data_IF_020590559192
#
_entry.id   IF_020590559192
#
_cell.length_a   1.000
_cell.length_b   1.000
_cell.length_c   1.000
_cell.angle_alpha   90.00
_cell.angle_beta   90.00
_cell.angle_gamma   90.00
#
_symmetry.space_group_name_H-M   'P 1'
#
loop_
_entity.id
_entity.type
_entity.pdbx_description
1 polymer ?
#
# COMPACT_ATOMS: atom_id res chain seq x y z
N UNK A 1 0.91 -49.93 -23.92
CA UNK A 1 2.06 -49.91 -23.34
C UNK A 1 2.81 -48.74 -23.37
N UNK A 2 3.09 -47.98 -22.24
CA UNK A 2 4.04 -46.74 -22.42
C UNK A 2 3.79 -46.26 -20.77
N UNK A 3 4.95 -46.43 -20.14
CA UNK A 3 5.33 -45.94 -19.12
C UNK A 3 5.52 -44.77 -18.90
N UNK A 4 4.92 -44.13 -18.15
CA UNK A 4 5.38 -42.59 -17.93
C UNK A 4 6.46 -42.55 -16.75
N UNK A 5 7.56 -41.48 -17.24
CA UNK A 5 8.79 -41.53 -15.63
C UNK A 5 8.08 -40.40 -14.74
N UNK A 6 8.48 -40.85 -13.76
CA UNK A 6 8.25 -39.69 -12.82
C UNK A 6 8.63 -38.26 -12.81
N UNK A 7 8.55 -37.42 -12.79
CA UNK A 7 9.11 -35.98 -12.68
C UNK A 7 9.52 -35.84 -11.59
N UNK A 8 10.73 -35.15 -11.58
CA UNK A 8 11.69 -34.80 -10.50
C UNK A 8 11.22 -34.09 -9.36
N UNK A 9 10.97 -34.14 -8.04
CA UNK A 9 10.46 -33.45 -7.02
C UNK A 9 11.90 -32.45 -7.18
N UNK A 10 11.39 -30.82 -7.10
CA UNK A 10 12.14 -29.91 -6.79
C UNK A 10 12.20 -30.00 -5.27
N UNK A 11 13.24 -30.51 -4.58
CA UNK A 11 13.67 -30.18 -3.16
C UNK A 11 13.71 -28.52 -3.11
N UNK A 12 13.14 -28.06 -2.05
CA UNK A 12 12.78 -27.33 -1.27
C UNK A 12 14.34 -27.14 -0.51
N UNK A 13 15.28 -25.93 -1.19
CA UNK A 13 16.40 -25.92 -0.85
C UNK A 13 16.04 -24.65 0.36
N UNK A 14 15.77 -25.11 1.56
CA UNK A 14 15.45 -24.52 2.94
C UNK A 14 16.79 -23.56 2.70
N UNK A 15 16.70 -22.30 2.29
CA UNK A 15 17.53 -21.01 3.34
C UNK A 15 17.53 -20.25 4.61
N UNK A 16 17.56 -21.50 5.60
CA UNK A 16 17.53 -21.83 7.17
C UNK A 16 18.41 -21.50 8.01
N UNK A 17 20.12 -21.05 7.43
CA UNK A 17 20.90 -20.80 7.83
C UNK A 17 21.52 -19.27 8.05
N UNK A 18 20.81 -18.64 7.34
CA UNK A 18 21.92 -17.40 7.12
C UNK A 18 21.06 -16.63 8.15
N UNK A 19 20.38 -16.37 8.37
CA UNK A 19 20.32 -15.06 9.91
C UNK A 19 20.88 -14.61 10.96
N UNK A 20 21.34 -15.91 11.31
CA UNK A 20 22.23 -15.74 12.82
C UNK A 20 23.76 -15.78 12.66
N UNK A 21 23.54 -16.85 11.57
CA UNK A 21 25.27 -16.40 10.64
C UNK A 21 25.89 -14.97 10.03
N UNK A 22 24.65 -14.71 9.95
CA UNK A 22 24.76 -12.74 9.41
C UNK A 22 24.50 -12.31 9.98
N UNK A 23 23.45 -12.00 11.30
CA UNK A 23 23.33 -11.09 12.67
C UNK A 23 24.85 -11.83 13.60
N UNK A 24 25.00 -12.63 13.59
CA UNK A 24 26.76 -12.86 14.12
C UNK A 24 28.04 -12.55 13.36
N UNK A 25 27.60 -12.52 12.25
CA UNK A 25 28.94 -12.02 11.53
C UNK A 25 29.21 -10.33 11.35
N UNK A 26 27.99 -9.61 11.05
CA UNK A 26 27.87 -8.38 11.72
C UNK A 26 27.78 -8.03 12.84
N UNK A 27 27.52 -8.84 13.90
CA UNK A 27 27.89 -8.31 15.23
C UNK A 27 29.31 -8.46 15.35
N UNK A 28 30.11 -9.67 14.83
CA UNK A 28 31.47 -9.92 14.98
C UNK A 28 32.32 -8.63 14.41
N UNK A 29 31.65 -7.94 13.35
CA UNK A 29 32.06 -7.30 12.42
C UNK A 29 32.16 -5.81 13.30
N UNK A 30 31.25 -5.52 13.62
CA UNK A 30 30.88 -4.11 14.07
C UNK A 30 31.73 -4.48 15.78
N UNK A 31 31.83 -5.26 16.43
CA UNK A 31 32.87 -5.55 17.54
C UNK A 31 34.70 -5.36 17.00
N UNK A 32 34.48 -6.05 15.68
CA UNK A 32 35.73 -5.85 15.17
C UNK A 32 36.30 -4.17 15.15
N UNK A 33 35.45 -3.68 14.20
CA UNK A 33 35.46 -2.16 13.94
C UNK A 33 35.82 -1.19 15.84
N UNK A 34 34.73 -1.81 16.18
CA UNK A 34 34.80 -1.25 17.68
C UNK A 34 36.24 -1.23 18.31
N UNK A 35 37.08 -2.57 18.03
CA UNK A 35 38.68 -2.43 18.51
C UNK A 35 39.46 -2.15 17.86
N UNK A 36 39.05 -1.07 16.60
CA UNK A 36 39.98 -0.63 16.07
C UNK A 36 39.97 0.64 16.04
N UNK A 37 40.19 1.22 17.84
CA UNK A 37 40.97 2.54 18.11
C UNK A 37 42.05 2.89 17.24
N UNK A 38 42.17 3.94 16.50
CA UNK A 38 43.34 4.49 16.12
C UNK A 38 44.26 5.01 17.11
N UNK A 39 45.16 4.63 17.70
CA UNK A 39 46.43 5.49 18.69
C UNK A 39 47.43 6.08 17.78
N UNK A 40 47.35 7.10 18.68
CA UNK A 40 48.34 8.51 18.13
C UNK A 40 48.45 9.85 17.44
N UNK A 41 48.34 10.73 18.05
CA UNK A 41 49.28 11.86 17.59
C UNK A 41 49.11 12.71 16.69
N UNK A 42 48.90 14.31 17.41
CA UNK A 42 48.55 15.36 16.97
C UNK A 42 50.01 15.65 16.59
N UNK A 43 50.40 16.72 15.38
CA UNK A 43 50.96 18.17 15.40
C UNK A 43 50.14 18.89 15.33
N UNK A 44 50.19 20.37 16.19
CA UNK A 44 50.57 21.18 15.81
C UNK A 44 50.01 22.67 14.81
N UNK A 45 48.99 23.47 14.83
CA UNK A 45 48.54 24.46 13.93
C UNK A 45 49.87 24.76 13.37
N UNK A 46 49.86 25.46 12.48
CA UNK A 46 50.86 26.44 11.70
C UNK A 46 49.76 26.94 10.40
N UNK A 47 49.53 28.24 10.01
CA UNK A 47 49.13 29.12 8.98
C UNK A 47 49.87 29.52 7.99
N UNK A 48 49.53 29.72 6.67
CA UNK A 48 50.04 30.79 5.65
C UNK A 48 49.61 30.50 4.29
N UNK A 49 48.96 31.40 3.35
CA UNK A 49 48.24 31.44 2.50
C UNK A 49 49.16 31.90 1.31
N UNK A 50 48.23 31.39 -0.17
CA UNK A 50 48.07 31.30 -1.74
C UNK A 50 49.37 31.27 -2.31
N UNK A 51 48.23 30.78 -3.54
CA UNK A 51 49.05 31.09 -5.20
C UNK A 51 49.73 30.00 -5.86
N UNK A 52 49.57 29.36 -6.62
CA UNK A 52 50.45 29.15 -7.83
C UNK A 52 49.83 27.96 -8.51
N UNK A 53 49.09 27.64 -9.87
CA UNK A 53 49.72 26.78 -10.67
C UNK A 53 50.34 27.33 -11.54
N UNK A 54 51.11 26.27 -12.28
CA UNK A 54 50.84 24.50 -12.71
C UNK A 54 52.24 23.58 -12.87
N UNK A 55 51.65 22.85 -14.12
CA UNK A 55 52.64 21.77 -14.47
C UNK A 55 52.92 20.30 -13.86
N UNK A 56 52.04 19.60 -14.39
CA UNK A 56 52.58 17.99 -14.93
C UNK A 56 53.67 16.81 -14.56
N UNK A 57 52.75 15.94 -13.71
CA UNK A 57 53.17 14.90 -13.71
C UNK A 57 52.94 13.42 -13.55
N UNK A 58 52.65 12.85 -14.00
CA UNK A 58 52.39 11.45 -13.54
C UNK A 58 52.57 10.73 -12.60
N UNK A 59 52.89 10.17 -11.72
CA UNK A 59 53.27 8.58 -11.78
C UNK A 59 52.04 7.36 -11.37
N UNK A 60 51.94 6.31 -11.83
CA UNK A 60 51.66 5.02 -11.18
C UNK A 60 50.65 4.93 -10.19
N UNK A 61 49.47 4.73 -10.54
CA UNK A 61 48.20 3.95 -9.72
C UNK A 61 48.79 2.72 -8.90
N UNK A 62 48.89 3.05 -7.95
CA UNK A 62 48.62 2.69 -6.63
C UNK A 62 47.34 1.41 -6.64
N UNK A 63 47.33 0.61 -7.18
CA UNK A 63 46.02 -0.33 -6.58
C UNK A 63 45.73 -0.73 -5.75
N UNK A 64 44.70 0.31 -4.59
CA UNK A 64 43.91 0.23 -3.54
C UNK A 64 42.86 -0.54 -3.81
N UNK A 65 43.61 -1.79 -2.94
CA UNK A 65 42.33 -2.59 -3.03
C UNK A 65 40.73 -2.33 -2.71
N UNK A 66 40.23 -2.80 -3.68
CA UNK A 66 38.41 -2.23 -3.59
C UNK A 66 38.25 -3.64 -2.31
N UNK A 67 37.97 -2.70 -0.89
CA UNK A 67 37.29 -3.20 -0.42
C UNK A 67 35.85 -3.54 -0.61
N UNK A 68 35.41 -4.99 -0.68
CA UNK A 68 34.01 -5.30 -1.58
C UNK A 68 33.15 -4.43 -0.82
N UNK A 69 32.36 -3.55 -1.47
CA UNK A 69 30.85 -3.05 -0.82
C UNK A 69 30.28 -4.18 0.09
N UNK A 70 30.67 -3.82 1.45
CA UNK A 70 29.19 -5.16 2.32
C UNK A 70 27.96 -4.54 2.20
N UNK A 71 27.26 -5.12 1.35
CA UNK A 71 25.98 -4.96 1.66
C UNK A 71 25.30 -5.01 2.73
N UNK A 72 24.80 -4.52 3.61
CA UNK A 72 24.45 -4.72 4.52
C UNK A 72 23.41 -5.83 4.44
N UNK A 73 23.09 -6.78 5.42
CA UNK A 73 22.44 -8.04 5.33
C UNK A 73 20.99 -8.01 5.38
N UNK A 74 20.17 -8.39 4.21
CA UNK A 74 18.80 -7.88 4.21
C UNK A 74 17.80 -9.37 4.52
N UNK A 75 16.78 -8.60 5.50
CA UNK A 75 15.85 -9.82 5.89
C UNK A 75 15.23 -10.59 4.61
N UNK A 76 15.35 -11.64 4.64
CA UNK A 76 14.75 -12.61 3.64
C UNK A 76 13.25 -13.33 4.32
N UNK A 77 12.93 -13.38 5.68
CA UNK A 77 12.24 -14.67 6.25
C UNK A 77 11.08 -13.84 6.79
N UNK A 78 10.76 -12.03 6.40
CA UNK A 78 9.95 -11.56 6.77
C UNK A 78 10.08 -9.76 6.03
N UNK A 79 8.83 -8.87 6.10
CA UNK A 79 8.56 -8.16 5.67
C UNK A 79 7.59 -6.54 6.35
N UNK A 80 7.76 -6.02 5.92
CA UNK A 80 6.48 -4.48 6.31
C UNK A 80 5.93 -4.00 5.33
N UNK A 81 4.44 -3.85 5.41
CA UNK A 81 3.60 -2.75 4.69
C UNK A 81 3.48 -1.87 5.54
N UNK A 82 3.01 -0.69 5.22
CA UNK A 82 2.21 0.43 5.75
C UNK A 82 1.41 1.35 5.71
N UNK A 83 0.52 1.73 5.94
CA UNK A 83 -0.47 2.28 5.81
C UNK A 83 0.22 3.71 5.68
N UNK A 84 -0.20 4.96 5.34
CA UNK A 84 0.16 6.33 5.58
C UNK A 84 -0.58 7.83 6.23
N UNK A 85 -1.43 7.67 6.07
CA UNK A 85 -2.10 8.67 6.92
C UNK A 85 -2.36 7.83 8.32
N UNK A 86 -1.98 8.85 9.22
CA UNK A 86 -2.33 8.32 10.69
C UNK A 86 -0.75 7.20 10.90
N UNK A 87 0.14 7.02 10.21
CA UNK A 87 0.81 6.14 10.38
C UNK A 87 2.15 6.51 10.05
N UNK A 88 2.83 7.66 9.27
CA UNK A 88 3.45 7.57 8.43
C UNK A 88 3.47 9.51 8.21
N UNK A 89 2.40 10.15 8.07
CA UNK A 89 2.40 10.99 8.16
C UNK A 89 0.95 11.72 8.06
N UNK A 90 0.72 13.03 9.06
CA UNK A 90 -0.41 13.27 9.85
C UNK A 90 -0.31 14.98 9.32
N UNK A 91 -1.82 15.37 8.67
CA UNK A 91 -1.84 16.99 8.26
C UNK A 91 -0.62 17.30 6.76
N UNK A 92 -0.21 16.45 6.18
CA UNK A 92 1.07 16.57 5.42
C UNK A 92 2.28 16.54 5.91
N UNK A 93 2.76 15.80 7.25
CA UNK A 93 4.28 16.13 7.58
C UNK A 93 4.13 14.77 8.09
N UNK A 94 5.56 14.46 8.18
CA UNK A 94 5.81 13.37 8.86
C UNK A 94 5.38 13.34 10.14
N UNK A 95 5.29 11.42 10.61
CA UNK A 95 4.97 11.88 12.29
C UNK A 95 6.84 11.04 12.36
N UNK A 96 7.22 12.12 13.73
CA UNK A 96 8.63 12.24 13.99
C UNK A 96 9.18 10.41 14.12
N UNK A 97 8.34 9.96 14.57
CA UNK A 97 8.25 8.42 14.55
C UNK A 97 8.59 7.58 13.12
N UNK A 98 7.94 8.32 12.71
CA UNK A 98 8.02 7.39 11.08
C UNK A 98 9.05 7.54 10.75
N UNK A 99 10.62 8.75 10.30
CA UNK A 99 11.52 8.97 9.93
C UNK A 99 12.46 7.88 10.59
N UNK A 100 12.43 8.27 12.07
CA UNK A 100 13.25 7.04 12.63
C UNK A 100 12.85 5.39 12.34
N UNK A 101 11.53 5.01 12.06
CA UNK A 101 11.09 3.65 11.75
C UNK A 101 11.66 3.58 10.40
N UNK A 102 11.81 4.62 9.34
CA UNK A 102 12.30 4.38 8.25
C UNK A 102 13.80 4.32 8.28
N UNK A 103 14.90 4.99 8.88
CA UNK A 103 16.13 4.44 9.48
C UNK A 103 16.23 3.27 9.85
N UNK A 104 15.79 2.49 10.63
CA UNK A 104 15.55 1.70 11.60
C UNK A 104 15.87 0.39 10.56
N UNK A 105 14.43 0.58 9.49
CA UNK A 105 14.40 -0.21 8.50
C UNK A 105 15.49 -0.56 7.62
N UNK A 106 16.45 0.49 7.30
CA UNK A 106 17.19 0.70 6.34
C UNK A 106 18.25 0.43 6.79
N UNK A 107 18.91 -0.04 8.29
CA UNK A 107 19.62 -0.67 8.62
C UNK A 107 20.45 0.28 9.65
N UNK A 108 19.87 1.26 10.55
CA UNK A 108 20.13 1.79 11.41
C UNK A 108 19.24 1.23 12.31
N UNK A 109 19.32 -0.02 12.65
CA UNK A 109 19.22 -0.50 13.54
C UNK A 109 20.60 -1.46 14.71
N UNK A 110 20.18 -1.83 15.92
CA UNK A 110 21.83 -2.43 16.39
C UNK A 110 21.93 -3.98 15.51
N UNK A 111 21.65 -4.58 14.63
CA UNK A 111 21.79 -5.58 13.94
C UNK A 111 22.46 -5.06 12.65
N UNK A 112 22.25 -4.21 12.21
CA UNK A 112 22.81 -3.36 10.65
C UNK A 112 21.83 -3.98 9.23
N UNK A 113 20.87 -4.68 9.89
CA UNK A 113 19.84 -5.40 8.97
C UNK A 113 18.79 -4.82 8.09
N UNK A 114 18.98 -4.83 7.28
CA UNK A 114 17.91 -4.05 6.09
C UNK A 114 16.36 -4.97 6.30
N UNK A 115 15.51 -4.52 5.91
CA UNK A 115 14.12 -5.44 6.22
C UNK A 115 13.14 -4.29 5.05
N UNK A 116 12.84 -5.27 4.03
CA UNK A 116 12.32 -5.00 3.26
C UNK A 116 10.60 -4.30 3.50
N UNK A 117 10.31 -3.36 3.04
CA UNK A 117 8.76 -2.73 3.27
C UNK A 117 8.12 -2.09 1.64
N UNK A 118 6.82 -2.20 1.90
CA UNK A 118 6.22 -1.65 0.70
C UNK A 118 5.43 -0.83 1.35
N UNK A 119 4.50 0.55 0.38
CA UNK A 119 3.12 1.27 0.93
C UNK A 119 2.09 0.97 0.43
N UNK A 120 0.88 0.86 1.55
CA UNK A 120 -0.43 0.46 0.74
C UNK A 120 -1.44 1.15 1.46
N UNK A 121 -1.70 2.55 0.89
CA UNK A 121 -2.55 3.49 1.21
C UNK A 121 -3.66 3.89 0.31
N UNK A 122 -4.75 3.84 0.83
CA UNK A 122 -6.33 4.06 0.12
C UNK A 122 -6.44 5.48 -0.55
N UNK A 123 -5.48 6.30 0.08
CA UNK A 123 -5.47 7.86 -0.95
C UNK A 123 -4.80 7.57 -2.13
N UNK A 124 -5.40 8.58 -2.95
CA UNK A 124 -5.17 8.62 -4.38
C UNK A 124 -5.19 10.03 -4.78
N UNK A 125 -5.29 10.22 -6.51
CA UNK A 125 -5.62 11.54 -6.92
C UNK A 125 -4.06 12.03 -7.74
N UNK A 126 -3.44 11.11 -7.56
CA UNK A 126 -2.41 11.72 -7.93
C UNK A 126 -1.22 10.42 -8.45
N UNK A 127 -0.47 10.93 -9.39
CA UNK A 127 0.71 9.72 -9.73
C UNK A 127 1.37 9.11 -8.90
N UNK A 128 1.77 7.61 -8.66
CA UNK A 128 2.10 6.67 -7.32
C UNK A 128 3.98 7.72 -7.54
N UNK A 129 4.11 8.01 -8.70
CA UNK A 129 5.68 8.94 -8.62
C UNK A 129 5.45 10.42 -8.45
N UNK A 130 4.23 10.64 -8.45
CA UNK A 130 4.19 12.20 -7.57
C UNK A 130 3.94 11.96 -6.07
N UNK A 131 3.44 11.06 -5.41
CA UNK A 131 3.11 10.63 -4.14
C UNK A 131 4.49 10.01 -3.89
N UNK A 132 5.55 9.30 -4.46
CA UNK A 132 6.77 8.97 -4.07
C UNK A 132 7.29 10.59 -3.84
N UNK A 133 7.39 11.16 -4.72
CA UNK A 133 8.00 12.28 -4.17
C UNK A 133 7.87 13.55 -3.09
N UNK A 134 6.22 13.22 -3.06
CA UNK A 134 5.87 14.12 -2.03
C UNK A 134 6.40 13.20 -0.89
N UNK A 135 5.94 12.00 -0.55
CA UNK A 135 6.48 11.08 0.54
C UNK A 135 8.09 11.17 0.70
N UNK A 136 8.55 11.13 0.02
CA UNK A 136 10.32 11.08 -0.15
C UNK A 136 10.52 12.54 0.12
N UNK A 137 9.83 13.63 0.29
CA UNK A 137 10.82 15.16 0.75
C UNK A 137 9.40 15.09 2.28
N UNK A 138 8.37 14.43 2.43
CA UNK A 138 8.33 14.95 4.08
C UNK A 138 8.72 13.81 4.73
N UNK A 139 9.25 13.01 4.35
CA UNK A 139 10.34 11.57 5.12
C UNK A 139 11.65 11.64 4.84
N UNK A 140 12.48 12.63 4.16
CA UNK A 140 13.51 13.22 4.26
C UNK A 140 14.49 11.35 4.00
N UNK A 141 13.81 10.66 2.78
CA UNK A 141 14.10 9.20 2.32
C UNK A 141 13.69 9.44 0.70
N UNK A 142 14.46 8.23 0.05
CA UNK A 142 13.96 8.39 -1.23
C UNK A 142 13.02 6.78 -1.09
N UNK A 143 11.75 7.59 -1.62
CA UNK A 143 10.60 6.37 -2.24
C UNK A 143 10.40 6.07 -3.28
N UNK A 144 10.78 4.78 -3.41
CA UNK A 144 10.29 4.19 -5.04
C UNK A 144 8.78 3.49 -5.61
N UNK A 145 8.66 4.47 -6.61
CA UNK A 145 7.32 3.82 -7.02
C UNK A 145 7.19 2.43 -7.18
N UNK A 146 8.08 1.56 -7.01
CA UNK A 146 7.93 -0.09 -7.28
C UNK A 146 7.60 -0.54 -5.86
N UNK A 147 7.84 0.29 -4.60
CA UNK A 147 6.97 0.01 -3.16
C UNK A 147 5.44 0.55 -3.10
N UNK A 148 5.07 1.11 -4.32
CA UNK A 148 4.01 2.37 -3.75
C UNK A 148 2.69 1.84 -4.34
N UNK A 149 1.56 1.44 -3.62
CA UNK A 149 0.15 1.43 -3.39
C UNK A 149 -0.81 2.39 -3.34
N UNK A 150 -1.42 3.01 -4.21
CA UNK A 150 -2.39 3.94 -3.81
C UNK A 150 -3.48 3.14 -4.26
N UNK A 151 -4.58 3.51 -3.91
CA UNK A 151 -6.16 2.62 -4.00
C UNK A 151 -6.59 2.58 -5.61
N UNK A 152 -6.13 3.23 -6.59
CA UNK A 152 -6.58 3.71 -7.98
C UNK A 152 -5.65 2.78 -8.87
N UNK A 153 -4.63 2.46 -8.37
CA UNK A 153 -3.03 1.54 -8.62
C UNK A 153 -3.75 -0.08 -9.14
N UNK A 154 -4.78 -0.76 -8.30
CA UNK A 154 -5.04 -1.83 -9.28
C UNK A 154 -6.03 -1.86 -10.18
N UNK A 155 -6.95 -0.41 -10.87
CA UNK A 155 -8.23 -0.39 -11.10
C UNK A 155 -7.25 0.04 -12.60
N UNK A 156 -5.81 0.33 -12.98
CA UNK A 156 -4.85 -0.22 -14.52
C UNK A 156 -5.24 -1.27 -14.99
N UNK A 157 -5.89 -2.73 -14.02
CA UNK A 157 -5.99 -3.59 -14.52
C UNK A 157 -7.51 -3.47 -15.75
N UNK A 158 -8.22 -2.51 -15.51
CA UNK A 158 -9.07 -2.25 -15.90
C UNK A 158 -9.34 -1.50 -17.43
N UNK A 159 -8.42 -1.13 -17.61
CA UNK A 159 -8.02 -0.12 -18.70
C UNK A 159 -8.18 -0.78 -20.08
N UNK A 160 -7.69 -2.14 -20.24
CA UNK A 160 -8.12 -2.68 -21.11
C UNK A 160 -9.40 -3.15 -21.85
N UNK A 161 -10.56 -3.01 -20.45
CA UNK A 161 -11.62 -3.76 -20.69
C UNK A 161 -12.77 -2.50 -20.78
N UNK A 162 -12.42 -1.35 -20.30
CA UNK A 162 -13.08 -0.32 -20.89
C UNK A 162 -12.22 0.88 -21.66
N UNK A 163 -12.97 1.34 -22.74
CA UNK A 163 -12.49 1.91 -23.78
C UNK A 163 -12.80 3.38 -23.24
N UNK A 164 -14.16 4.01 -23.31
CA UNK A 164 -14.91 5.28 -22.94
C UNK A 164 -14.99 5.20 -21.46
N UNK A 165 -14.70 6.44 -20.70
CA UNK A 165 -14.44 5.78 -19.30
C UNK A 165 -15.00 7.18 -18.04
N UNK A 166 -15.89 7.71 -17.50
CA UNK A 166 -16.04 8.59 -16.92
C UNK A 166 -15.20 8.51 -15.38
N UNK A 167 -13.67 9.73 -15.33
CA UNK A 167 -12.85 9.93 -14.06
C UNK A 167 -13.43 10.85 -13.40
N UNK A 168 -13.80 10.37 -11.71
CA UNK A 168 -14.47 11.04 -10.80
C UNK A 168 -13.56 11.40 -9.89
N UNK A 169 -13.16 12.73 -9.47
CA UNK A 169 -12.51 13.35 -7.83
C UNK A 169 -11.53 13.75 -8.25
N UNK A 170 -10.35 14.07 -7.28
CA UNK A 170 -8.92 14.58 -7.17
C UNK A 170 -9.33 16.02 -7.24
N UNK A 171 -8.23 16.76 -7.96
CA UNK A 171 -7.87 18.08 -7.99
C UNK A 171 -7.37 18.32 -9.53
N UNK A 172 -8.07 19.10 -9.90
CA UNK A 172 -7.82 19.51 -12.00
C UNK A 172 -7.83 18.50 -12.63
N UNK A 173 -6.83 18.11 -13.13
CA UNK A 173 -6.95 17.21 -14.21
C UNK A 173 -5.69 15.81 -13.88
N UNK A 174 -5.52 16.14 -12.40
CA UNK A 174 -4.57 15.10 -11.87
C UNK A 174 -5.02 12.86 -12.18
N UNK A 175 -6.49 13.49 -11.82
CA UNK A 175 -7.71 12.13 -12.22
C UNK A 175 -7.02 11.51 -13.40
N UNK A 176 -7.60 12.20 -14.52
CA UNK A 176 -6.97 12.24 -15.99
C UNK A 176 -5.80 11.37 -16.25
N UNK A 177 -5.32 12.37 -15.38
CA UNK A 177 -3.53 12.28 -15.92
C UNK A 177 -3.27 10.82 -15.66
N UNK A 178 -3.62 10.09 -14.57
CA UNK A 178 -3.23 8.93 -13.46
C UNK A 178 -4.24 7.92 -14.75
N UNK A 179 -5.51 8.23 -15.30
CA UNK A 179 -6.28 7.13 -15.80
C UNK A 179 -5.26 7.20 -17.33
N UNK A 180 -5.25 8.39 -17.99
CA UNK A 180 -4.26 8.03 -19.20
C UNK A 180 -3.02 7.55 -18.81
N UNK A 181 -2.39 7.39 -17.89
CA UNK A 181 -1.01 7.18 -17.32
C UNK A 181 -1.05 5.06 -17.45
N UNK A 182 -2.26 5.21 -16.94
CA UNK A 182 -2.21 3.80 -16.63
C UNK A 182 -3.10 2.94 -18.30
N UNK A 183 -3.31 4.03 -19.36
CA UNK A 183 -3.78 3.30 -20.44
C UNK A 183 -5.28 3.29 -20.68
N UNK A 184 -6.06 4.65 -19.91
CA UNK A 184 -7.17 4.36 -20.66
C UNK A 184 -7.35 5.04 -21.36
N UNK A 185 -7.77 5.11 -22.38
CA UNK A 185 -8.06 5.37 -24.17
C UNK A 185 -8.84 6.73 -24.15
N UNK A 186 -9.86 6.63 -23.89
CA UNK A 186 -10.90 8.07 -23.76
C UNK A 186 -11.57 8.48 -22.50
N UNK A 187 -10.68 9.33 -21.65
CA UNK A 187 -11.10 9.71 -20.23
C UNK A 187 -11.69 10.69 -20.22
N UNK A 188 -12.84 10.73 -19.85
CA UNK A 188 -13.91 11.71 -19.65
C UNK A 188 -13.95 12.02 -17.94
N UNK A 189 -14.24 13.79 -17.47
CA UNK A 189 -13.83 14.01 -16.31
C UNK A 189 -15.81 14.76 -16.17
N UNK A 190 -15.84 14.98 -15.03
CA UNK A 190 -17.17 15.81 -14.60
C UNK A 190 -17.28 17.23 -15.39
N UNK A 191 -16.04 17.94 -15.43
CA UNK A 191 -15.80 19.18 -15.77
C UNK A 191 -16.07 18.95 -17.56
N UNK A 192 -15.87 17.72 -18.27
CA UNK A 192 -16.17 17.48 -19.74
C UNK A 192 -17.89 17.80 -19.95
N UNK A 193 -18.51 17.32 -19.10
CA UNK A 193 -19.93 17.15 -19.29
C UNK A 193 -20.70 18.45 -18.71
N UNK A 194 -20.09 19.02 -17.39
CA UNK A 194 -20.88 20.13 -17.51
C UNK A 194 -20.26 21.23 -18.33
N UNK A 195 -19.05 21.82 -18.92
CA UNK A 195 -19.14 22.50 -19.95
C UNK A 195 -19.41 21.97 -21.52
N UNK A 196 -19.85 20.83 -21.54
CA UNK A 196 -21.10 20.88 -22.82
C UNK A 196 -22.60 20.82 -22.72
N UNK A 197 -22.86 20.79 -21.05
CA UNK A 197 -24.25 21.01 -20.95
C UNK A 197 -23.83 21.73 -18.81
N UNK A 198 -24.20 23.19 -18.69
CA UNK A 198 -23.70 23.83 -17.36
C UNK A 198 -25.15 23.17 -16.97
N UNK A 199 -26.15 22.65 -17.17
CA UNK A 199 -27.59 22.72 -16.89
C UNK A 199 -27.33 20.86 -16.00
N UNK A 200 -26.51 20.45 -16.19
CA UNK A 200 -26.75 19.24 -15.74
C UNK A 200 -26.04 19.44 -14.42
N UNK A 201 -25.24 20.36 -13.42
CA UNK A 201 -25.32 20.85 -12.49
C UNK A 201 -25.55 21.72 -11.79
N UNK A 202 -26.74 22.37 -11.69
CA UNK A 202 -27.47 23.85 -11.92
C UNK A 202 -27.30 24.35 -10.56
N UNK A 203 -26.36 24.19 -9.49
CA UNK A 203 -25.31 24.66 -8.54
C UNK A 203 -24.90 24.66 -8.98
N UNK A 204 -23.45 24.55 -9.81
CA UNK A 204 -22.35 24.73 -9.99
C UNK A 204 -22.02 25.85 -10.99
N UNK A 205 -21.28 26.32 -10.85
CA UNK A 205 -20.17 26.89 -12.43
C UNK A 205 -18.84 26.63 -12.20
N UNK A 206 -18.16 26.06 -13.41
CA UNK A 206 -16.85 25.57 -13.78
C UNK A 206 -15.70 27.14 -13.20
N UNK A 207 -14.91 26.71 -12.81
CA UNK A 207 -14.14 28.05 -12.62
C UNK A 207 -13.27 28.21 -14.07
N UNK A 208 -12.79 29.42 -14.27
CA UNK A 208 -11.77 29.70 -15.36
C UNK A 208 -10.77 28.40 -15.91
N UNK A 209 -10.23 27.99 -14.66
CA UNK A 209 -9.26 27.08 -14.79
C UNK A 209 -9.83 25.88 -14.80
N UNK A 210 -10.80 25.25 -14.35
CA UNK A 210 -11.81 23.88 -14.49
C UNK A 210 -12.37 23.92 -16.43
N UNK A 211 -12.73 25.24 -16.80
CA UNK A 211 -13.50 25.17 -17.63
C UNK A 211 -12.34 25.22 -19.19
N UNK A 212 -11.20 25.80 -18.49
CA UNK A 212 -9.87 25.22 -19.61
C UNK A 212 -9.59 24.03 -19.91
N UNK A 213 -9.08 23.67 -18.75
CA UNK A 213 -9.16 22.10 -18.72
C UNK A 213 -10.26 21.05 -18.88
N UNK A 214 -11.24 21.59 -18.96
CA UNK A 214 -12.02 20.48 -19.47
C UNK A 214 -12.12 20.57 -21.62
N UNK A 215 -12.31 19.69 -21.37
CA UNK A 215 -12.08 18.86 -23.31
C UNK A 215 -13.83 19.12 -23.49
N UNK A 216 -13.87 20.06 -24.87
CA UNK A 216 -15.08 20.32 -25.52
C UNK A 216 -15.51 18.66 -26.64
N UNK A 217 -16.68 18.03 -25.92
CA UNK A 217 -17.17 16.83 -26.42
C UNK A 217 -18.28 17.26 -26.78
N UNK A 218 -19.39 16.34 -27.73
CA UNK A 218 -20.80 16.24 -28.06
C UNK A 218 -20.77 14.85 -27.25
N UNK A 219 -22.14 14.88 -26.53
CA UNK A 219 -21.97 13.85 -25.34
C UNK A 219 -23.54 13.09 -25.92
N UNK A 220 -24.07 13.60 -26.95
CA UNK A 220 -25.47 12.55 -27.24
C UNK A 220 -25.31 11.45 -28.06
N UNK A 221 -24.45 11.38 -28.57
CA UNK A 221 -24.51 9.30 -29.11
C UNK A 221 -23.20 8.77 -28.14
N UNK A 222 -21.98 9.28 -27.30
CA UNK A 222 -21.42 8.81 -26.49
C UNK A 222 -22.08 7.90 -25.37
N UNK A 223 -21.17 6.58 -25.49
CA UNK A 223 -21.52 5.51 -24.50
C UNK A 223 -20.29 5.12 -23.32
N UNK A 224 -20.67 5.42 -22.19
CA UNK A 224 -19.68 5.76 -21.21
C UNK A 224 -19.85 4.18 -20.69
N UNK A 225 -18.97 3.49 -20.96
CA UNK A 225 -18.53 2.12 -20.59
C UNK A 225 -18.14 1.84 -18.89
N UNK A 226 -17.79 3.02 -18.12
CA UNK A 226 -17.81 2.20 -16.73
C UNK A 226 -17.49 4.04 -16.11
N UNK A 227 -18.00 3.81 -14.44
CA UNK A 227 -17.36 5.51 -14.27
C UNK A 227 -16.10 4.91 -12.75
N UNK A 228 -15.09 5.24 -13.06
CA UNK A 228 -14.16 5.17 -11.99
C UNK A 228 -13.89 6.42 -11.01
N UNK A 229 -14.05 6.17 -9.99
CA UNK A 229 -14.08 7.14 -8.26
C UNK A 229 -12.53 6.96 -8.17
N UNK A 230 -11.68 7.38 -8.67
CA UNK A 230 -9.93 7.63 -8.40
C UNK A 230 -9.46 8.38 -6.82
N UNK A 231 -10.54 8.90 -6.60
CA UNK A 231 -10.13 10.42 -5.59
C UNK A 231 -11.13 10.54 -4.78
N UNK A 232 -11.36 11.37 -3.87
CA UNK A 232 -12.50 11.56 -3.12
C UNK A 232 -13.03 13.14 -4.22
N UNK A 233 -13.77 13.20 -3.95
CA UNK A 233 -14.38 14.45 -4.75
C UNK A 233 -14.56 15.92 -4.41
N UNK A 234 -14.16 17.04 -5.39
CA UNK A 234 -13.83 18.17 -4.46
C UNK A 234 -15.47 19.01 -5.01
N UNK A 235 -16.72 18.10 -5.31
CA UNK A 235 -17.64 18.59 -5.51
C UNK A 235 -18.75 17.93 -5.65
N UNK A 236 -18.81 17.05 -4.58
CA UNK A 236 -20.36 16.31 -3.60
C UNK A 236 -21.62 16.07 -5.00
N UNK A 237 -21.84 16.87 -4.63
CA UNK A 237 -23.53 17.45 -4.99
C UNK A 237 -23.05 17.08 -6.93
N UNK A 238 -22.44 17.68 -7.42
CA UNK A 238 -22.44 17.80 -8.81
C UNK A 238 -21.60 16.51 -9.23
N UNK A 239 -20.66 16.15 -8.76
CA UNK A 239 -20.39 14.64 -9.12
C UNK A 239 -21.43 13.44 -8.99
N UNK A 240 -22.11 13.92 -7.41
CA UNK A 240 -23.18 12.81 -7.68
C UNK A 240 -24.34 12.73 -8.64
N UNK A 241 -24.70 14.06 -8.80
CA UNK A 241 -25.55 14.20 -10.05
C UNK A 241 -25.38 13.30 -11.34
N UNK A 242 -24.32 13.82 -12.01
CA UNK A 242 -23.42 13.21 -12.99
C UNK A 242 -23.24 11.66 -12.55
N UNK A 243 -22.69 10.87 -11.59
CA UNK A 243 -22.82 9.46 -11.41
C UNK A 243 -24.30 9.10 -11.18
N UNK A 244 -25.34 9.46 -11.09
CA UNK A 244 -26.68 9.23 -10.88
C UNK A 244 -27.18 8.89 -12.36
N UNK A 245 -27.14 10.33 -13.08
CA UNK A 245 -27.80 10.48 -14.51
C UNK A 245 -27.38 8.96 -15.15
N UNK A 246 -25.60 9.18 -15.14
CA UNK A 246 -25.28 7.66 -15.68
C UNK A 246 -26.05 6.35 -14.88
N UNK A 247 -25.82 6.32 -14.00
CA UNK A 247 -26.11 4.64 -13.04
C UNK A 247 -28.24 4.66 -13.81
N UNK A 248 -28.82 5.52 -14.17
CA UNK A 248 -29.88 5.65 -14.35
C UNK A 248 -30.43 5.87 -15.93
N UNK A 249 -29.13 5.54 -16.45
CA UNK A 249 -29.12 6.20 -18.10
C UNK A 249 -29.56 4.52 -18.83
N UNK A 250 -29.88 4.54 -20.34
CA UNK A 250 -29.74 3.58 -21.29
C UNK A 250 -28.18 2.91 -21.59
N UNK A 251 -27.08 2.07 -21.09
CA UNK A 251 -26.10 2.13 -21.84
C UNK A 251 -25.33 2.88 -21.57
N UNK A 252 -25.06 3.89 -20.79
CA UNK A 252 -24.27 5.01 -20.39
C UNK A 252 -24.34 6.21 -21.04
N UNK A 253 -25.33 6.63 -21.99
CA UNK A 253 -25.82 7.84 -22.69
C UNK A 253 -26.31 8.47 -22.08
N UNK A 254 -25.76 9.37 -21.78
CA UNK A 254 -26.23 10.71 -21.24
C UNK A 254 -26.86 10.89 -21.38
N UNK A 255 -28.05 12.04 -21.06
CA UNK A 255 -29.09 12.31 -21.02
C UNK A 255 -30.65 11.41 -21.77
N UNK A 256 -30.15 10.17 -21.59
CA UNK A 256 -31.33 9.08 -21.26
C UNK A 256 -31.69 8.76 -20.39
N UNK A 257 -32.92 7.74 -20.18
CA UNK A 257 -33.14 7.62 -18.59
C UNK A 257 -34.08 5.69 -18.92
N UNK A 258 -33.18 4.77 -18.19
CA UNK A 258 -33.46 3.49 -18.72
C UNK A 258 -34.52 2.83 -17.78
N UNK A 259 -35.55 2.56 -18.36
CA UNK A 259 -37.12 2.02 -17.59
C UNK A 259 -36.57 0.87 -17.06
N UNK A 260 -35.67 0.88 -16.26
CA UNK A 260 -35.34 -0.49 -15.33
C UNK A 260 -34.72 -0.49 -14.63
N UNK A 261 -33.44 1.11 -14.36
CA UNK A 261 -32.24 1.02 -14.24
C UNK A 261 -31.48 0.34 -13.80
N UNK A 262 -31.42 -0.86 -14.95
CA UNK A 262 -30.33 -2.00 -14.59
C UNK A 262 -29.46 -1.52 -15.84
N UNK A 263 -28.93 -0.52 -16.91
CA UNK A 263 -28.46 -0.42 -17.68
C UNK A 263 -27.54 0.80 -17.96
N UNK A 264 -27.32 0.65 -16.38
CA UNK A 264 -26.24 2.11 -16.30
C UNK A 264 -24.36 1.61 -16.25
N UNK A 265 -23.85 2.23 -16.35
CA UNK A 265 -22.44 1.33 -16.32
C UNK A 265 -21.85 1.05 -15.14
N UNK A 266 -20.74 -0.13 -14.83
CA UNK A 266 -20.72 -0.05 -13.13
C UNK A 266 -19.90 1.01 -13.23
N UNK A 267 -19.82 1.35 -11.53
CA UNK A 267 -19.20 2.09 -10.57
C UNK A 267 -17.95 1.29 -10.11
N UNK A 268 -16.67 1.73 -9.71
CA UNK A 268 -15.47 1.33 -9.31
C UNK A 268 -14.83 2.85 -8.60
N UNK A 269 -15.25 2.12 -7.22
CA UNK A 269 -14.27 2.97 -5.98
C UNK A 269 -13.53 2.64 -5.54
N UNK A 270 -11.99 3.48 -5.46
CA UNK A 270 -11.21 3.27 -5.19
C UNK A 270 -10.51 2.93 -3.84
N UNK A 271 -11.64 2.96 -2.86
CA UNK A 271 -11.52 2.59 -1.65
C UNK A 271 -12.97 2.85 -1.10
N UNK A 272 -13.44 2.31 0.46
CA UNK A 272 -14.45 2.48 1.14
C UNK A 272 -14.68 2.83 2.55
N UNK A 273 -13.24 3.61 2.87
CA UNK A 273 -12.75 4.67 3.94
C UNK A 273 -14.03 5.20 3.86
N UNK A 274 -14.81 5.52 4.85
CA UNK A 274 -16.22 6.22 5.33
C UNK A 274 -15.52 7.39 6.25
N UNK A 275 -13.90 7.23 6.70
CA UNK A 275 -13.62 8.24 7.48
C UNK A 275 -11.93 8.00 7.16
N UNK A 276 -11.54 9.09 7.74
CA UNK A 276 -9.71 9.31 7.18
C UNK A 276 -9.48 10.28 8.21
N UNK A 277 -7.88 10.06 8.58
CA UNK A 277 -7.06 11.14 9.43
C UNK A 277 -6.37 12.07 8.71
N UNK A 278 -7.13 12.99 9.01
CA UNK A 278 -6.22 14.59 8.27
C UNK A 278 -5.87 15.62 9.11
N UNK A 279 -5.59 16.92 8.67
CA UNK A 279 -4.53 17.66 9.25
C UNK A 279 -5.37 18.28 10.44
N UNK A 280 -6.80 18.05 10.28
CA UNK A 280 -7.57 18.36 11.51
C UNK A 280 -7.98 17.68 12.80
N UNK A 281 -8.00 17.99 13.86
CA UNK A 281 -8.81 17.32 15.35
C UNK A 281 -9.32 15.96 15.17
N UNK A 282 -10.23 16.42 14.37
CA UNK A 282 -11.53 14.96 14.49
C UNK A 282 -11.47 14.70 12.61
N UNK A 283 -11.63 13.32 12.83
CA UNK A 283 -11.59 12.31 11.36
C UNK A 283 -12.50 13.10 10.39
N UNK A 284 -12.08 13.12 9.26
CA UNK A 284 -12.91 13.53 8.16
C UNK A 284 -13.43 12.98 7.51
N UNK A 285 -14.84 13.28 6.29
CA UNK A 285 -15.56 11.91 5.47
C UNK A 285 -14.17 11.80 4.46
N UNK A 286 -14.17 10.78 3.83
CA UNK A 286 -13.90 9.72 2.95
C UNK A 286 -14.70 9.12 1.86
N UNK A 287 -14.17 8.78 0.42
CA UNK A 287 -15.25 8.46 -0.43
C UNK A 287 -16.27 7.72 -0.06
N UNK A 288 -16.18 6.92 0.91
CA UNK A 288 -17.08 5.39 1.42
C UNK A 288 -18.20 6.49 1.78
N UNK A 289 -17.82 7.41 2.17
CA UNK A 289 -18.92 8.43 2.18
C UNK A 289 -20.07 8.57 0.90
N UNK A 290 -19.00 9.48 0.42
CA UNK A 290 -19.90 9.79 -1.52
C UNK A 290 -20.33 8.64 -1.86
N UNK A 291 -19.51 7.10 -1.72
CA UNK A 291 -20.57 5.97 -2.10
C UNK A 291 -21.49 5.65 -1.69
N UNK A 292 -21.80 5.81 -0.17
CA UNK A 292 -23.27 5.55 0.64
C UNK A 292 -23.74 6.50 0.06
N UNK A 293 -23.49 7.44 -0.03
CA UNK A 293 -25.19 8.79 -0.74
C UNK A 293 -25.22 8.33 -1.55
N UNK A 294 -24.73 8.10 -2.94
CA UNK A 294 -24.62 7.98 -4.60
C UNK A 294 -25.82 6.75 -3.95
N UNK A 295 -25.21 5.38 -3.22
CA UNK A 295 -26.35 4.18 -3.18
C UNK A 295 -27.67 4.55 -2.21
N UNK A 296 -27.63 5.48 -1.61
CA UNK A 296 -29.42 5.98 -0.92
C UNK A 296 -29.85 6.93 -1.96
N UNK A 297 -29.17 7.45 -2.09
CA UNK A 297 -29.73 8.18 -3.42
C UNK A 297 -30.34 7.82 -4.70
N UNK A 298 -29.51 6.91 -5.03
CA UNK A 298 -29.83 5.98 -6.13
C UNK A 298 -31.59 5.07 -5.95
N UNK A 299 -31.29 4.34 -5.31
CA UNK A 299 -32.35 3.80 -4.55
C UNK A 299 -33.96 4.86 -4.02
N UNK A 300 -33.61 5.99 -3.66
CA UNK A 300 -34.51 6.74 -3.38
C UNK A 300 -35.39 6.79 -4.88
N UNK A 301 -34.36 7.16 -5.24
CA UNK A 301 -34.67 8.39 -6.92
C UNK A 301 -35.60 7.09 -8.08
N UNK A 302 -35.11 6.46 -7.44
CA UNK A 302 -35.72 5.26 -8.62
C UNK A 302 -36.98 4.50 -7.76
N UNK A 303 -37.03 4.61 -6.11
CA UNK A 303 -38.15 4.16 -5.84
C UNK A 303 -37.53 2.62 -5.07
N UNK A 304 -36.80 2.42 -5.28
CA UNK A 304 -36.01 1.08 -5.39
C UNK A 304 -35.85 -0.17 -6.38
N UNK A 305 -36.30 0.50 -7.92
CA UNK A 305 -36.17 -0.16 -8.56
C UNK A 305 -35.06 -0.19 -9.34
N UNK A 306 -34.32 -1.20 -9.62
CA UNK A 306 -33.04 -1.63 -10.72
C UNK A 306 -32.11 -1.72 -9.52
N UNK A 307 -30.54 -2.01 -10.29
CA UNK A 307 -29.86 -2.29 -9.41
C UNK A 307 -28.56 -1.65 -10.01
N UNK A 308 -28.02 -0.83 -8.70
CA UNK A 308 -26.64 0.00 -9.02
C UNK A 308 -25.49 -0.91 -8.81
N UNK A 309 -24.89 -0.92 -10.14
CA UNK A 309 -23.40 -2.08 -9.79
C UNK A 309 -21.99 -1.43 -9.35
N UNK A 310 -21.61 -1.12 -7.73
CA UNK A 310 -20.52 -0.57 -7.71
C UNK A 310 -20.17 -1.77 -7.24
N UNK A 311 -18.34 -1.16 -7.37
CA UNK A 311 -17.37 -2.19 -6.83
C UNK A 311 -16.12 -1.12 -6.27
N UNK A 312 -15.54 -1.95 -5.42
CA UNK A 312 -14.60 -1.33 -4.94
C UNK A 312 -13.31 -2.33 -4.59
N UNK A 313 -12.10 -1.00 -4.28
CA UNK A 313 -10.67 -1.70 -4.28
C UNK A 313 -10.65 -1.22 -3.16
N UNK A 314 -8.92 -1.00 -3.01
CA UNK A 314 -8.45 -0.41 -1.38
C UNK A 314 -8.77 -1.40 -0.40
N UNK A 315 -8.25 -1.32 0.36
CA UNK A 315 -8.48 -1.90 1.98
C UNK A 315 -9.74 -1.64 2.29
N UNK A 316 -10.58 -2.65 2.94
CA UNK A 316 -10.28 -4.12 3.52
C UNK A 316 -10.28 -4.97 2.15
N UNK A 317 -10.23 -4.99 1.19
CA UNK A 317 -10.93 -5.43 0.01
C UNK A 317 -9.61 -6.45 -0.12
N UNK A 318 -9.77 -8.15 0.33
CA UNK A 318 -8.68 -9.13 -0.16
C UNK A 318 -7.86 -8.82 -1.41
N UNK A 319 -8.61 -8.70 -2.46
CA UNK A 319 -7.76 -8.78 -3.76
C UNK A 319 -7.03 -7.15 -3.56
N UNK A 320 -7.19 -6.47 -3.17
CA UNK A 320 -5.71 -5.09 -2.68
C UNK A 320 -4.74 -5.74 -2.01
N UNK A 321 -4.58 -6.82 -0.95
CA UNK A 321 -4.11 -7.04 0.04
C UNK A 321 -3.18 -8.81 -1.05
N UNK A 322 -3.64 -9.42 -1.95
CA UNK A 322 -3.00 -10.02 -3.08
C UNK A 322 -2.42 -9.17 -3.98
N UNK A 323 -2.94 -8.40 -3.96
CA UNK A 323 -1.69 -7.08 -5.32
C UNK A 323 -0.79 -6.81 -4.43
N UNK A 324 -1.29 -6.34 -3.67
CA UNK A 324 -0.14 -6.09 -2.30
C UNK A 324 0.91 -7.10 -2.17
N UNK A 325 0.83 -8.35 -2.27
CA UNK A 325 1.47 -9.85 -2.17
C UNK A 325 2.30 -9.62 -3.09
N UNK A 326 1.73 -9.35 -4.46
CA UNK A 326 2.72 -9.94 -5.82
C UNK A 326 3.28 -8.57 -6.13
N UNK A 327 3.30 -7.42 -5.45
CA UNK A 327 4.07 -6.03 -5.80
C UNK A 327 5.34 -6.54 -4.35
N UNK A 328 5.09 -6.67 -3.30
CA UNK A 328 5.97 -6.90 -2.58
C UNK A 328 7.56 -8.01 -3.26
N UNK A 329 6.51 -8.77 -3.25
CA UNK A 329 7.55 -10.22 -3.81
C UNK A 329 8.43 -9.72 -5.04
N UNK A 330 7.56 -9.12 -6.21
CA UNK A 330 8.01 -8.33 -7.45
C UNK A 330 9.71 -7.22 -6.74
N UNK A 331 8.89 -6.52 -5.83
CA UNK A 331 10.11 -5.41 -5.38
C UNK A 331 11.04 -6.44 -4.89
N UNK A 332 10.99 -7.46 -3.45
CA UNK A 332 12.21 -8.17 -2.77
C UNK A 332 12.79 -8.99 -3.78
N UNK A 333 12.62 -9.56 -4.84
CA UNK A 333 13.38 -9.94 -6.18
C UNK A 333 14.10 -9.03 -6.77
N UNK A 334 13.65 -7.93 -7.29
CA UNK A 334 14.06 -6.90 -8.30
C UNK A 334 15.52 -6.09 -7.38
N UNK A 335 15.44 -5.99 -6.00
CA UNK A 335 16.01 -4.89 -5.18
C UNK A 335 16.95 -6.14 -4.32
N UNK A 336 16.88 -7.53 -4.32
CA UNK A 336 17.37 -7.81 -2.92
C UNK A 336 18.12 -9.39 -3.71
N UNK A 337 17.31 -10.09 -4.47
CA UNK A 337 17.33 -10.96 -5.36
C UNK A 337 16.35 -12.23 -4.84
N UNK A 338 15.56 -11.90 -3.98
CA UNK A 338 14.57 -12.52 -2.90
C UNK A 338 13.37 -13.41 -3.36
N UNK A 339 13.42 -14.91 -4.36
CA UNK A 339 12.43 -14.75 -5.41
C UNK A 339 11.54 -15.45 -4.12
N UNK A 340 11.66 -16.04 -2.69
CA UNK A 340 10.53 -17.07 -2.12
C UNK A 340 9.66 -15.63 -1.82
N UNK A 341 8.64 -16.02 -1.67
CA UNK A 341 7.64 -14.79 -0.34
C UNK A 341 7.99 -14.47 1.06
N UNK A 342 7.66 -13.52 1.56
CA UNK A 342 8.43 -13.88 2.91
C UNK A 342 7.74 -14.70 3.82
N UNK A 343 8.00 -15.30 5.26
CA UNK A 343 7.18 -16.18 6.25
C UNK A 343 6.00 -14.95 6.76
N UNK A 344 6.44 -13.90 7.06
CA UNK A 344 5.48 -13.45 7.80
C UNK A 344 5.54 -11.49 6.93
N UNK A 345 4.64 -10.92 6.62
CA UNK A 345 4.72 -9.72 6.37
C UNK A 345 3.36 -8.86 8.01
N UNK A 346 4.00 -7.79 8.42
CA UNK A 346 3.60 -7.19 9.61
C UNK A 346 3.06 -5.99 8.66
N UNK A 347 1.38 -5.90 8.45
CA UNK A 347 1.01 -4.63 8.44
C UNK A 347 1.00 -4.17 9.62
N UNK A 348 1.08 -2.50 9.55
CA UNK A 348 1.03 -1.60 9.84
C UNK A 348 0.00 -0.56 9.81
N UNK A 349 -1.42 -0.39 10.52
CA UNK A 349 -2.12 0.74 10.19
C UNK A 349 -2.94 1.04 11.69
N UNK A 350 -3.43 2.38 11.17
CA UNK A 350 -4.45 3.06 12.42
C UNK A 350 -5.85 2.89 12.67
N UNK A 351 -6.56 1.89 11.01
CA UNK A 351 -7.91 2.16 11.16
C UNK A 351 -8.38 0.77 11.03
N UNK A 352 -9.19 0.60 12.32
CA UNK A 352 -9.63 -1.01 12.67
C UNK A 352 -10.21 -1.31 11.75
N UNK A 353 -11.09 -0.49 10.53
CA UNK A 353 -12.10 -1.28 9.90
C UNK A 353 -11.65 -1.32 8.46
N UNK A 354 -10.50 -0.44 7.99
CA UNK A 354 -9.63 -0.90 6.73
C UNK A 354 -8.63 -1.91 7.05
N UNK A 355 -7.19 -1.28 8.07
CA UNK A 355 -6.20 -1.95 8.05
C UNK A 355 -6.46 -3.39 8.42
N UNK A 356 -6.79 -3.11 9.84
CA UNK A 356 -6.88 -4.44 10.43
C UNK A 356 -7.82 -5.19 10.34
N UNK A 357 -9.00 -4.79 10.04
CA UNK A 357 -9.79 -5.92 9.10
C UNK A 357 -9.56 -6.38 7.75
N UNK A 358 -9.11 -6.08 7.04
CA UNK A 358 -8.23 -6.14 5.67
C UNK A 358 -7.49 -7.55 6.03
N UNK A 359 -6.34 -7.07 6.78
CA UNK A 359 -4.94 -8.01 7.45
C UNK A 359 -5.15 -9.12 7.48
N UNK A 360 -6.34 -9.28 8.64
CA UNK A 360 -6.70 -10.28 9.06
C UNK A 360 -7.77 -11.16 8.68
N UNK A 361 -8.87 -11.04 7.41
CA UNK A 361 -9.48 -11.18 6.80
C UNK A 361 -8.60 -12.05 5.33
N UNK A 362 -7.73 -11.01 5.06
CA UNK A 362 -6.55 -11.73 4.16
C UNK A 362 -5.60 -12.95 4.39
N UNK A 363 -5.33 -12.88 5.91
CA UNK A 363 -4.25 -13.74 6.70
C UNK A 363 -5.13 -15.19 6.79
N UNK A 364 -6.57 -15.16 7.02
CA UNK A 364 -7.39 -16.55 6.76
C UNK A 364 -7.17 -17.25 5.34
N UNK A 365 -6.21 -16.80 4.51
CA UNK A 365 -6.50 -17.52 2.92
C UNK A 365 -5.22 -17.53 2.28
N UNK A 366 -4.32 -16.79 3.14
CA UNK A 366 -2.71 -16.19 2.15
C UNK A 366 -1.90 -17.62 3.03
N UNK A 367 -1.11 -17.65 2.11
CA UNK A 367 -0.07 -19.22 2.20
C UNK A 367 1.20 -18.61 3.07
N UNK A 368 0.96 -17.24 3.43
CA UNK A 368 2.13 -16.63 4.28
C UNK A 368 1.33 -15.73 5.66
N UNK A 369 1.92 -15.19 6.60
CA UNK A 369 1.41 -14.67 7.69
C UNK A 369 1.30 -13.76 7.68
N UNK A 370 0.03 -13.11 7.71
CA UNK A 370 -0.40 -11.24 7.49
C UNK A 370 -0.87 -10.75 8.77
N UNK A 371 0.36 -10.38 9.86
CA UNK A 371 0.13 -9.84 11.05
C UNK A 371 -0.03 -8.44 11.29
N UNK A 372 -1.15 -8.70 11.49
CA UNK A 372 -1.83 -6.73 12.18
C UNK A 372 -1.41 -6.18 12.78
N UNK A 373 -0.63 -4.93 12.96
CA UNK A 373 -0.20 -4.11 14.03
C UNK A 373 -1.10 -2.92 13.96
N UNK A 374 -1.84 -2.34 15.20
CA UNK A 374 -2.61 -1.27 15.25
C UNK A 374 -1.76 0.17 15.65
N UNK A 375 -1.44 1.31 15.15
CA UNK A 375 -1.14 2.03 15.78
C UNK A 375 -1.97 3.47 16.45
N UNK A 376 -1.71 4.23 17.30
CA UNK A 376 -2.60 4.87 18.26
C UNK A 376 -2.24 6.46 17.19
N UNK A 377 -1.52 6.53 16.45
CA UNK A 377 -1.49 7.99 15.92
C UNK A 377 -2.35 8.83 14.91
N UNK A 378 -3.56 7.76 14.68
CA UNK A 378 -4.21 8.16 13.50
C UNK A 378 -5.85 7.80 13.82
N UNK A 379 -6.66 7.48 13.20
CA UNK A 379 -8.15 6.96 13.06
C UNK A 379 -8.44 6.58 14.53
N UNK A 380 -7.70 5.43 14.87
CA UNK A 380 -8.35 5.01 16.61
C UNK A 380 -8.29 5.20 17.34
N UNK A 381 -8.88 5.65 18.41
CA UNK A 381 -8.69 6.46 19.93
C UNK A 381 -8.31 5.41 20.88
N UNK A 382 -7.43 5.83 21.49
CA UNK A 382 -6.91 5.12 22.78
C UNK A 382 -7.52 4.79 23.49
N UNK A 383 -7.77 3.74 24.45
CA UNK A 383 -8.71 3.51 25.72
C UNK A 383 -10.28 2.84 25.05
N UNK A 384 -9.99 2.76 23.65
CA UNK A 384 -11.68 2.26 23.24
C UNK A 384 -11.39 1.06 22.32
N UNK A 385 -12.32 0.08 22.54
CA UNK A 385 -12.09 -1.33 21.99
C UNK A 385 -11.97 -0.90 20.54
N UNK A 386 -11.43 -1.17 19.77
CA UNK A 386 -11.05 -1.76 17.85
C UNK A 386 -12.12 -2.31 17.70
N UNK A 387 -13.38 -1.84 16.49
CA UNK A 387 -14.08 -2.78 15.93
C UNK A 387 -13.31 -4.05 15.54
N UNK A 388 -12.26 -4.38 14.91
CA UNK A 388 -11.81 -5.93 14.93
C UNK A 388 -10.39 -5.95 15.98
N UNK A 389 -10.14 -6.74 16.54
CA UNK A 389 -9.25 -7.09 17.24
C UNK A 389 -7.73 -7.59 16.38
N UNK A 390 -6.67 -6.33 16.34
CA UNK A 390 -5.33 -6.84 16.37
C UNK A 390 -4.64 -7.62 16.57
N UNK A 391 -3.27 -7.60 16.55
CA UNK A 391 -2.91 -9.36 16.82
C UNK A 391 -1.42 -8.29 17.88
N UNK A 392 -1.42 -7.20 17.63
CA UNK A 392 -0.92 -5.97 18.51
C UNK A 392 -1.15 -5.10 18.63
N UNK A 393 -1.17 -3.88 19.51
CA UNK A 393 -1.47 -2.50 19.37
C UNK A 393 -0.28 -1.83 20.19
N UNK A 394 0.15 -0.78 19.65
CA UNK A 394 1.42 0.06 19.72
C UNK A 394 1.21 1.46 19.68
N UNK A 395 1.82 1.84 20.48
CA UNK A 395 1.87 3.89 20.34
C UNK A 395 2.27 3.88 18.85
N UNK A 396 3.15 3.97 18.37
CA UNK A 396 3.62 4.58 17.41
C UNK A 396 4.17 3.56 16.22
N UNK A 397 4.59 3.89 15.29
CA UNK A 397 5.09 3.03 14.26
C UNK A 397 6.29 2.54 14.32
N UNK A 398 7.70 3.37 15.20
CA UNK A 398 8.67 2.63 15.66
C UNK A 398 8.74 1.15 16.92
N UNK A 399 7.35 1.91 16.95
CA UNK A 399 7.16 0.89 18.19
C UNK A 399 6.49 -0.33 17.46
N UNK A 400 5.79 -0.43 16.49
CA UNK A 400 5.72 -1.53 15.75
C UNK A 400 6.64 -2.22 15.05
N UNK A 401 7.50 -1.48 14.27
CA UNK A 401 8.67 -2.21 13.54
C UNK A 401 9.45 -2.63 14.36
N UNK A 402 10.21 -1.99 16.11
CA UNK A 402 10.52 -2.61 17.10
C UNK A 402 9.91 -4.10 17.13
N UNK A 403 8.96 -3.73 17.63
CA UNK A 403 7.59 -5.73 17.68
C UNK A 403 8.00 -6.56 16.62
N UNK A 404 7.74 -6.11 15.40
CA UNK A 404 7.94 -7.00 14.52
C UNK A 404 8.93 -7.74 14.29
N UNK A 405 10.70 -7.16 14.79
CA UNK A 405 11.85 -7.52 15.06
C UNK A 405 11.71 -8.05 16.21
N UNK A 406 11.53 -8.11 17.10
CA UNK A 406 11.47 -8.56 18.77
C UNK A 406 10.43 -10.08 18.34
N UNK A 407 9.73 -10.09 17.66
CA UNK A 407 8.64 -11.04 17.16
C UNK A 407 9.87 -12.21 16.35
N UNK A 408 10.46 -11.62 15.50
CA UNK A 408 11.25 -12.21 14.78
C UNK A 408 12.15 -13.16 15.49
N UNK A 409 13.19 -12.39 16.43
CA UNK A 409 13.60 -12.86 16.81
C UNK A 409 13.24 -13.88 17.92
N UNK A 410 12.43 -13.76 18.25
CA UNK A 410 11.68 -14.61 19.38
C UNK A 410 11.85 -16.23 18.62
N UNK A 411 10.88 -16.12 17.51
CA UNK A 411 10.27 -17.55 16.77
C UNK A 411 11.46 -18.08 16.45
N UNK A 412 13.04 -17.05 16.10
CA UNK A 412 14.34 -18.07 15.70
C UNK A 412 14.82 -18.30 16.92
N UNK A 413 14.89 -18.01 17.70
CA UNK A 413 15.17 -18.81 19.70
C UNK A 413 14.38 -19.45 19.27
N UNK A 414 13.28 -19.87 19.96
CA UNK A 414 12.61 -20.56 19.64
C UNK A 414 12.77 -22.17 19.05
N UNK A 415 13.09 -21.84 17.81
CA UNK A 415 13.28 -22.61 16.25
C UNK A 415 14.49 -23.14 17.04
N UNK A 416 15.65 -22.15 17.38
CA UNK A 416 16.82 -22.67 17.68
C UNK A 416 16.96 -23.98 18.48
N UNK A 417 16.09 -22.85 20.34
CA UNK A 417 16.11 -24.26 21.22
C UNK A 417 15.48 -25.88 20.41
N UNK A 418 14.58 -26.10 19.84
CA UNK A 418 14.23 -27.22 18.98
C UNK A 418 14.97 -27.92 18.53
N UNK A 419 15.57 -27.28 17.60
CA UNK A 419 16.44 -27.83 16.99
C UNK A 419 17.27 -28.98 17.49
N UNK A 420 17.89 -27.74 19.12
CA UNK A 420 19.18 -28.22 19.60
C UNK A 420 18.42 -29.54 20.87
N UNK A 421 17.16 -29.51 21.20
CA UNK A 421 16.60 -30.32 22.17
C UNK A 421 15.94 -31.64 21.63
N UNK A 422 15.61 -31.94 20.14
CA UNK A 422 14.79 -33.14 19.64
C UNK A 422 15.10 -33.40 18.15
N UNK A 423 16.52 -33.03 17.73
CA UNK A 423 16.92 -33.67 16.71
C UNK A 423 15.88 -34.00 15.91
N UNK A 424 16.10 -34.05 14.50
CA UNK A 424 15.18 -34.21 13.44
C UNK A 424 14.51 -35.42 13.11
N UNK A 425 14.75 -36.45 13.53
CA UNK A 425 13.95 -37.63 13.31
C UNK A 425 12.45 -37.54 14.22
N UNK A 426 12.87 -36.70 15.54
CA UNK A 426 11.46 -36.43 16.67
C UNK A 426 10.34 -35.60 16.31
N UNK A 427 10.67 -35.05 15.15
CA UNK A 427 9.86 -33.50 14.55
C UNK A 427 9.25 -34.30 13.65
N UNK A 428 9.76 -35.26 12.85
CA UNK A 428 8.51 -36.19 12.19
C UNK A 428 7.89 -37.06 12.42
N UNK A 429 7.50 -36.95 13.42
CA UNK A 429 6.73 -38.52 13.91
C UNK A 429 5.81 -37.62 15.13
N UNK A 430 6.06 -36.38 15.20
CA UNK A 430 5.38 -35.23 16.04
C UNK A 430 4.06 -34.73 15.04
N UNK A 431 4.70 -35.19 13.72
CA UNK A 431 3.70 -34.06 12.94
C UNK A 431 2.76 -35.18 12.21
N UNK A 432 2.91 -36.45 12.21
CA UNK A 432 2.12 -37.65 12.27
C UNK A 432 0.93 -38.01 13.10
N UNK A 433 1.20 -37.28 14.06
CA UNK A 433 0.53 -38.27 15.35
C UNK A 433 -0.84 -37.88 15.45
N UNK A 434 -1.09 -36.64 15.22
CA UNK A 434 -2.76 -36.18 15.59
C UNK A 434 -3.76 -35.63 14.40
N UNK A 435 -4.61 -36.75 14.54
CA UNK A 435 -5.50 -36.89 13.64
C UNK A 435 -7.04 -36.08 14.29
N UNK A 436 -7.78 -35.53 13.37
CA UNK A 436 -8.85 -35.11 13.70
C UNK A 436 -9.83 -34.62 14.87
N UNK A 437 -9.48 -33.08 14.84
CA UNK A 437 -10.87 -32.55 15.54
C UNK A 437 -11.57 -31.47 14.59
N UNK A 438 -12.32 -31.29 13.71
CA UNK A 438 -12.60 -30.78 12.84
C UNK A 438 -14.45 -29.98 13.30
N UNK A 439 -14.18 -29.36 13.69
CA UNK A 439 -15.40 -28.21 14.31
C UNK A 439 -15.93 -27.03 12.85
N UNK A 440 -16.52 -27.60 12.43
CA UNK A 440 -17.75 -26.57 11.55
C UNK A 440 -18.33 -25.56 11.96
N UNK A 441 -18.39 -24.26 11.11
CA UNK A 441 -19.13 -23.33 12.01
C UNK A 441 -20.42 -23.04 12.52
N UNK A 442 -20.94 -22.61 13.54
CA UNK A 442 -22.29 -21.79 13.41
C UNK A 442 -22.11 -20.45 13.49
N UNK A 443 -23.25 -20.31 12.25
CA UNK A 443 -24.14 -18.64 12.77
C UNK A 443 -23.79 -17.09 12.36
N UNK A 444 -23.68 -16.64 11.34
CA UNK A 444 -23.72 -15.53 11.30
C UNK A 444 -25.26 -14.64 12.14
N UNK A 445 -24.57 -13.87 12.90
CA UNK A 445 -25.79 -12.75 13.27
C UNK A 445 -25.61 -11.51 12.01
N UNK A 446 -27.11 -11.71 11.83
CA UNK A 446 -27.68 -10.20 10.82
C UNK A 446 -27.94 -9.35 12.36
N UNK A 447 -26.96 -8.06 12.14
CA UNK A 447 -27.41 -7.23 12.65
C UNK A 447 -28.35 -6.16 11.69
N UNK A 448 -29.52 -5.58 12.57
CA UNK A 448 -30.61 -5.09 12.12
C UNK A 448 -29.93 -3.26 11.77
N UNK A 449 -30.67 -3.39 10.23
CA UNK A 449 -30.87 -2.24 9.66
C UNK A 449 -31.61 -1.35 11.00
N UNK A 450 -30.83 0.03 11.63
CA UNK A 450 -31.82 0.73 12.18
C UNK A 450 -32.68 1.46 11.54
N UNK A 451 -34.10 1.76 11.72
CA UNK A 451 -35.48 2.19 11.06
C UNK A 451 -35.13 3.78 10.68
#
# INVERSE_FOLDING_TARGET
MSLQAPRPSLHRLSSTGSFIEEITAARKELEAMSMSSPDSSLPSSGEISLNGSPAIGSPASALSPMTPTLHAPVADGFAFAFDIDGVLIRGGRAIPEAVEAMRFLNGENEYGLRIPYIFLTNGGGKTEEERCRDLSAQMEMEVSPAQFICGHTPMREKAERYKTVLVVGGEGEKCRQVAEGYGFRDVITPGDIIKHNSATTPFRKLTEEEHKNSRERDFSDVPIEAIFVFADSRDWAGDIQIMLDLAMSKGGKLGTLSETFDEGPPIFFSHNDVVWSAAHDNVRLGMGALRRMLEVIFKDVTKKKGTLHTHAFGKPQVSTFEFATRLLQQWRRHQHGFNAPPDTVYFVGDTPESDIRGTNTYNEHADNDWHSILVKTGVYQDGTEPAYKPRATVDTVLDAVKYGLQCELRKRVVKGLRKDVFGEQACLEALLGKDSAVLTPLEEREMPILA
#
